data_IF_726096634685
#
_entry.id   IF_726096634685
#
_cell.length_a   1.000
_cell.length_b   1.000
_cell.length_c   1.000
_cell.angle_alpha   90.00
_cell.angle_beta   90.00
_cell.angle_gamma   90.00
#
_symmetry.space_group_name_H-M   'P 1'
#
loop_
_entity.id
_entity.type
_entity.pdbx_description
1 polymer ?
#
# COMPACT_ATOMS: atom_id res chain seq x y z
N UNK A 1 -17.33 -0.46 1.21
CA UNK A 1 -16.49 -0.11 2.48
C UNK A 1 -15.04 -0.49 2.65
N UNK A 2 -14.16 0.32 2.68
CA UNK A 2 -12.59 -0.75 2.97
C UNK A 2 -12.48 -0.67 4.28
N UNK A 3 -11.67 -1.94 4.52
CA UNK A 3 -10.89 -2.24 5.69
C UNK A 3 -10.14 -1.48 5.86
N UNK A 4 -8.82 -1.13 5.23
CA UNK A 4 -8.25 -0.26 5.20
C UNK A 4 -7.48 0.25 3.93
N UNK A 5 -7.21 1.66 3.93
CA UNK A 5 -6.49 1.99 3.17
C UNK A 5 -5.22 2.55 3.21
N UNK A 6 -4.15 2.25 2.43
CA UNK A 6 -2.85 2.65 2.42
C UNK A 6 -1.90 3.96 2.05
N UNK A 7 -2.92 5.09 1.94
CA UNK A 7 -2.34 6.10 1.05
C UNK A 7 -0.61 6.78 1.10
N UNK A 8 0.52 6.61 0.51
CA UNK A 8 1.45 7.65 0.53
C UNK A 8 1.30 8.88 0.84
N UNK A 9 2.46 9.88 1.06
CA UNK A 9 2.03 11.48 1.28
C UNK A 9 1.23 12.03 0.09
N UNK A 10 1.57 11.82 -1.02
CA UNK A 10 1.41 12.91 -2.59
C UNK A 10 -0.05 12.25 -2.56
N UNK A 11 -0.63 10.85 -2.23
CA UNK A 11 -1.93 10.31 -2.61
C UNK A 11 -2.86 11.01 -1.00
N UNK A 12 -2.27 10.93 -0.12
CA UNK A 12 -2.89 11.17 0.94
C UNK A 12 -3.19 13.01 0.62
N UNK A 13 -2.35 13.52 0.40
CA UNK A 13 -2.45 15.41 0.46
C UNK A 13 -3.55 15.13 -0.93
N UNK A 14 -3.32 14.53 -2.21
CA UNK A 14 -4.38 14.72 -3.04
C UNK A 14 -5.83 14.77 -2.54
N UNK A 15 -6.12 13.25 -1.73
CA UNK A 15 -7.22 12.92 -1.01
C UNK A 15 -7.87 14.05 0.20
N UNK A 16 -6.78 14.76 0.53
CA UNK A 16 -7.43 16.37 1.76
C UNK A 16 -6.81 17.05 0.98
N UNK A 17 -7.20 17.48 -0.77
CA UNK A 17 -7.80 18.45 -1.43
C UNK A 17 -6.44 19.63 -1.49
N UNK A 18 -5.19 18.92 -0.92
CA UNK A 18 -4.24 19.32 -1.79
C UNK A 18 -3.05 19.79 -0.06
N UNK A 19 -3.71 19.06 0.87
CA UNK A 19 -3.17 19.69 2.47
C UNK A 19 -1.44 19.12 1.87
N UNK A 20 -0.93 19.78 2.70
CA UNK A 20 0.88 19.93 2.94
C UNK A 20 1.41 18.58 3.84
N UNK A 21 1.76 17.90 3.94
CA UNK A 21 2.23 16.86 4.97
C UNK A 21 3.79 17.19 4.89
N UNK A 22 4.18 17.43 6.14
CA UNK A 22 5.82 18.04 6.06
C UNK A 22 6.34 16.89 7.35
N UNK A 23 5.18 16.64 8.37
CA UNK A 23 6.07 16.20 10.00
C UNK A 23 4.95 14.70 10.23
N UNK A 24 5.38 14.17 11.01
CA UNK A 24 4.63 13.45 11.48
C UNK A 24 3.53 13.64 12.11
N UNK A 25 3.08 14.95 12.99
CA UNK A 25 1.47 15.28 13.27
C UNK A 25 0.87 15.50 11.87
N UNK A 26 1.25 16.31 10.88
CA UNK A 26 0.49 16.33 9.38
C UNK A 26 -0.03 14.66 9.08
N UNK A 27 0.73 13.93 9.08
CA UNK A 27 0.21 12.72 8.82
C UNK A 27 -0.59 12.21 9.98
N UNK A 28 -0.31 12.09 11.38
CA UNK A 28 -1.31 11.66 12.21
C UNK A 28 -2.49 12.23 11.58
N UNK A 29 -2.88 13.74 11.41
CA UNK A 29 -4.16 14.79 11.02
C UNK A 29 -4.66 13.91 9.50
N UNK A 30 -3.68 13.94 8.68
CA UNK A 30 -3.99 13.30 7.62
C UNK A 30 -5.24 11.84 8.25
N UNK A 31 -4.06 10.87 8.71
CA UNK A 31 -5.05 9.61 8.87
C UNK A 31 -6.17 9.72 9.82
N UNK A 32 -6.18 11.09 10.71
CA UNK A 32 -7.72 11.20 11.45
C UNK A 32 -9.08 11.57 9.85
N UNK A 33 -8.52 12.20 9.28
CA UNK A 33 -9.32 13.17 8.39
C UNK A 33 -9.43 11.93 7.29
N UNK A 34 -8.74 11.39 6.90
CA UNK A 34 -9.23 9.73 5.51
C UNK A 34 -10.01 9.21 6.37
N UNK A 35 -9.96 8.67 7.81
CA UNK A 35 -10.57 7.33 8.63
C UNK A 35 -12.07 8.38 8.71
N UNK A 36 -12.57 9.45 8.83
CA UNK A 36 -13.79 10.28 8.62
C UNK A 36 -14.73 10.41 7.38
N UNK A 37 -13.43 9.42 6.66
CA UNK A 37 -14.00 9.37 5.23
C UNK A 37 -15.03 8.07 5.21
N UNK A 38 -14.74 7.32 6.10
CA UNK A 38 -15.23 5.90 6.09
C UNK A 38 -14.48 4.27 6.14
N UNK A 39 -12.97 4.74 6.13
CA UNK A 39 -11.88 3.32 6.17
C UNK A 39 -11.83 3.21 7.19
N UNK A 40 -11.90 1.79 8.24
CA UNK A 40 -12.07 2.07 9.32
C UNK A 40 -10.36 1.63 9.92
N UNK A 41 -9.48 1.46 8.84
CA UNK A 41 -7.74 2.08 9.21
C UNK A 41 -7.45 2.75 8.42
N UNK A 42 -6.60 3.34 8.76
CA UNK A 42 -5.84 3.84 7.41
C UNK A 42 -4.42 4.08 7.88
N UNK A 43 -3.36 3.82 7.00
CA UNK A 43 -2.10 3.66 7.22
C UNK A 43 -1.52 4.68 6.16
N UNK A 44 -0.90 5.98 7.13
CA UNK A 44 -0.15 6.60 5.88
C UNK A 44 0.90 6.66 5.95
N UNK A 45 1.72 6.17 5.02
CA UNK A 45 3.19 5.89 4.49
C UNK A 45 3.96 6.86 4.60
N UNK A 46 5.16 7.10 5.08
CA UNK A 46 5.60 8.40 5.57
C UNK A 46 7.02 8.45 4.65
N UNK A 47 7.54 7.43 3.60
CA UNK A 47 9.02 6.91 2.89
C UNK A 47 9.61 8.09 2.27
N UNK A 48 8.81 9.20 2.39
CA UNK A 48 8.98 10.24 1.35
C UNK A 48 9.53 11.89 2.28
N UNK A 49 9.01 11.10 3.19
CA UNK A 49 9.13 12.45 4.37
C UNK A 49 10.42 13.19 4.16
N UNK A 50 10.95 14.28 4.31
CA UNK A 50 12.41 14.86 4.08
C UNK A 50 12.69 15.11 5.00
N UNK A 51 14.18 14.64 5.54
CA UNK A 51 15.29 14.86 6.26
C UNK A 51 14.94 13.94 7.22
N UNK A 52 14.39 12.73 6.96
CA UNK A 52 13.90 11.63 8.02
C UNK A 52 15.18 10.59 7.85
N UNK A 53 16.11 9.60 8.98
CA UNK A 53 16.69 8.78 8.93
C UNK A 53 16.16 7.38 8.74
N UNK A 54 14.66 7.51 8.85
CA UNK A 54 14.04 6.78 9.03
C UNK A 54 12.40 6.23 8.18
N UNK A 55 12.29 5.47 7.33
CA UNK A 55 10.78 5.58 6.86
C UNK A 55 9.66 5.05 8.29
N UNK A 56 8.68 6.38 8.35
CA UNK A 56 7.75 6.37 9.39
C UNK A 56 6.71 6.28 8.74
N UNK A 57 5.76 5.60 9.12
CA UNK A 57 4.17 4.72 8.62
C UNK A 57 3.49 5.17 9.95
N UNK A 58 2.28 5.84 9.60
CA UNK A 58 1.26 6.03 11.13
C UNK A 58 0.39 5.38 10.20
N UNK A 59 -0.25 4.19 11.19
CA UNK A 59 -1.43 3.59 11.18
C UNK A 59 -2.41 4.32 12.44
N UNK A 60 -3.71 4.32 12.03
CA UNK A 60 -5.05 5.10 12.66
C UNK A 60 -5.78 4.32 12.53
N UNK A 61 -6.31 3.14 14.12
CA UNK A 61 -7.85 2.63 13.83
C UNK A 61 -8.72 2.58 14.52
N UNK A 62 -9.12 4.15 14.15
CA UNK A 62 -10.21 4.82 14.72
C UNK A 62 -10.24 5.52 16.52
N UNK A 63 -8.98 4.89 17.02
CA UNK A 63 -9.10 4.81 18.53
C UNK A 63 -7.67 5.11 19.01
N UNK A 64 -6.67 4.83 18.26
CA UNK A 64 -5.25 4.87 18.51
C UNK A 64 -4.27 4.53 17.18
N UNK A 65 -3.14 5.52 17.54
CA UNK A 65 -2.08 5.57 16.59
C UNK A 65 -1.33 4.66 16.62
N UNK A 66 -0.51 4.52 15.78
CA UNK A 66 0.57 3.44 15.86
C UNK A 66 1.49 3.60 15.22
N UNK A 67 2.57 4.05 15.74
CA UNK A 67 3.89 4.66 14.42
C UNK A 67 4.56 2.98 13.93
N UNK A 68 5.00 2.60 12.91
CA UNK A 68 5.69 1.74 12.48
C UNK A 68 7.08 2.04 12.09
N UNK A 69 8.13 1.70 12.43
CA UNK A 69 9.61 2.04 11.81
C UNK A 69 10.41 1.54 11.28
N UNK A 70 10.83 1.83 10.17
CA UNK A 70 12.00 0.60 9.25
C UNK A 70 13.29 1.84 8.92
N UNK A 71 14.61 1.01 8.51
CA UNK A 71 14.99 1.95 8.22
C UNK A 71 14.70 2.03 7.04
N UNK A 72 15.42 3.44 6.45
CA UNK A 72 14.94 4.49 5.11
C UNK A 72 15.75 3.50 3.55
N UNK A 73 15.09 2.34 3.30
CA UNK A 73 15.76 1.69 2.46
C UNK A 73 15.62 2.52 0.90
N UNK A 74 16.72 3.16 0.68
CA UNK A 74 17.51 4.34 -0.52
C UNK A 74 17.20 3.19 -1.40
N UNK A 75 16.42 3.22 -2.46
CA UNK A 75 16.61 2.21 -4.00
C UNK A 75 15.62 2.86 -4.80
N UNK A 76 15.99 2.72 -6.19
CA UNK A 76 15.55 3.38 -7.55
C UNK A 76 14.73 2.20 -8.12
N UNK A 77 14.62 1.57 -7.29
CA UNK A 77 13.70 0.04 -7.72
C UNK A 77 12.52 0.32 -6.89
N UNK A 78 11.65 1.54 -6.91
CA UNK A 78 10.78 2.09 -6.02
C UNK A 78 9.01 1.76 -6.88
N UNK A 79 9.43 1.26 -8.08
CA UNK A 79 8.33 0.96 -8.56
C UNK A 79 7.49 -0.28 -8.20
N UNK A 80 6.07 -0.52 -8.37
CA UNK A 80 5.39 -1.48 -6.94
C UNK A 80 5.45 -2.11 -5.91
N UNK A 81 6.20 -0.82 -5.37
CA UNK A 81 6.36 -1.30 -3.70
C UNK A 81 4.72 -1.09 -2.78
N UNK A 82 4.14 0.01 -3.29
CA UNK A 82 3.07 0.33 -2.52
C UNK A 82 1.94 -0.99 -3.23
N UNK A 83 2.07 -1.22 -4.42
CA UNK A 83 0.90 -2.26 -4.53
C UNK A 83 1.94 -4.03 -3.99
N UNK A 84 2.75 -4.02 -3.68
CA UNK A 84 3.22 -5.47 -2.75
C UNK A 84 2.90 -5.25 -1.30
N UNK A 85 3.32 -3.85 -1.35
CA UNK A 85 3.07 -3.75 0.49
C UNK A 85 1.42 -4.24 0.58
N UNK A 86 0.56 -3.26 -0.32
CA UNK A 86 -0.97 -3.70 0.42
C UNK A 86 -0.87 -5.18 0.10
N UNK A 87 -0.53 -5.77 -1.27
CA UNK A 87 -1.05 -7.34 -1.89
C UNK A 87 -0.68 -7.56 -0.18
N UNK A 88 0.71 -7.89 0.39
CA UNK A 88 1.76 -7.98 1.49
C UNK A 88 -0.04 -8.25 2.60
N UNK A 89 -0.08 -7.20 2.82
CA UNK A 89 -1.70 -6.66 4.12
C UNK A 89 -2.33 -7.45 3.83
N UNK A 90 -3.26 -7.42 2.36
CA UNK A 90 -4.39 -8.34 2.18
C UNK A 90 -4.12 -9.89 2.46
N UNK A 91 -2.91 -10.17 2.15
CA UNK A 91 -2.60 -11.95 2.12
C UNK A 91 -2.36 -11.76 4.04
N UNK A 92 -2.09 -10.83 4.51
CA UNK A 92 -2.10 -11.44 5.98
C UNK A 92 -3.17 -11.34 6.70
N UNK A 93 -4.36 -10.04 6.56
CA UNK A 93 -5.55 -10.07 6.39
C UNK A 93 -6.13 -11.21 6.16
N UNK A 94 -6.04 -11.87 4.91
CA UNK A 94 -6.86 -13.28 4.42
C UNK A 94 -6.34 -13.90 5.48
N UNK A 95 -5.09 -15.17 6.05
CA UNK A 95 -4.73 -15.57 7.37
C UNK A 95 -5.52 -15.14 8.46
N UNK A 96 -6.15 -14.61 8.59
CA UNK A 96 -6.58 -14.03 9.84
C UNK A 96 -6.44 -13.31 10.98
N UNK A 97 -4.81 -12.55 10.87
CA UNK A 97 -4.07 -12.28 11.39
C UNK A 97 -4.90 -10.41 11.60
N UNK A 98 -4.94 -9.35 12.86
CA UNK A 98 -4.94 -8.77 13.32
C UNK A 98 -4.36 -7.02 12.13
N UNK A 99 -4.95 -6.30 12.24
CA UNK A 99 -4.58 -5.15 11.14
C UNK A 99 -3.10 -4.68 11.62
N UNK A 100 -2.90 -4.28 12.68
CA UNK A 100 -1.39 -3.71 13.35
C UNK A 100 -0.36 -5.01 12.82
N UNK A 101 -0.87 -6.35 13.45
CA UNK A 101 -0.19 -7.01 13.15
C UNK A 101 0.20 -7.79 11.58
N UNK A 102 -0.67 -7.31 10.31
CA UNK A 102 -0.46 -7.59 9.11
C UNK A 102 0.27 -6.25 8.62
N UNK A 103 0.37 -5.32 8.87
CA UNK A 103 0.63 -4.05 8.80
C UNK A 103 2.86 -3.96 9.51
N UNK A 104 2.16 -4.51 10.45
CA UNK A 104 3.44 -4.50 10.98
C UNK A 104 5.07 -5.35 10.60
N UNK A 105 4.16 -6.57 9.82
CA UNK A 105 5.07 -7.43 9.07
C UNK A 105 5.95 -7.29 8.23
N UNK A 106 7.38 -7.04 8.38
CA UNK A 106 8.78 -6.66 8.07
C UNK A 106 8.90 -7.75 6.58
N UNK A 107 7.85 -8.43 5.99
CA UNK A 107 8.12 -9.14 4.65
C UNK A 107 8.13 -8.11 3.51
N UNK A 108 7.50 -7.41 3.35
CA UNK A 108 7.85 -6.01 2.41
C UNK A 108 9.11 -5.41 2.52
N UNK A 109 9.90 -5.38 4.16
CA UNK A 109 11.09 -4.14 3.65
C UNK A 109 12.26 -5.16 3.52
N UNK A 110 12.09 -6.42 3.95
CA UNK A 110 12.99 -7.43 3.40
C UNK A 110 13.18 -7.90 1.92
N UNK A 111 12.17 -7.82 1.17
CA UNK A 111 11.68 -7.87 -0.02
C UNK A 111 12.36 -6.73 -0.88
N UNK A 112 11.93 -5.59 -0.18
CA UNK A 112 12.45 -4.42 -0.88
C UNK A 112 14.22 -4.62 -0.69
N UNK A 113 14.35 -4.45 0.12
CA UNK A 113 16.30 -4.36 0.85
C UNK A 113 16.65 -5.52 -0.53
N UNK A 114 16.52 -6.96 -0.59
CA UNK A 114 16.68 -7.68 -1.51
C UNK A 114 16.40 -7.32 -2.81
N UNK A 115 15.70 -6.57 -3.03
CA UNK A 115 15.14 -6.03 -4.29
C UNK A 115 16.25 -4.96 -5.04
N UNK A 116 16.65 -4.26 -3.77
CA UNK A 116 17.35 -3.26 -4.47
C UNK A 116 18.47 -3.70 -5.14
N UNK A 117 19.31 -4.72 -5.26
CA UNK A 117 20.40 -5.05 -5.89
C UNK A 117 20.01 -6.13 -7.18
N UNK A 118 18.94 -6.03 -7.57
CA UNK A 118 18.43 -6.67 -8.63
C UNK A 118 18.15 -5.47 -10.19
N UNK A 119 19.11 -5.75 -10.34
CA UNK A 119 19.05 -5.70 -12.17
C UNK A 119 18.66 -6.10 -13.23
N UNK A 120 17.12 -5.98 -13.46
CA UNK A 120 16.19 -6.08 -14.74
C UNK A 120 15.61 -5.12 -15.43
N UNK A 121 16.26 -4.69 -16.53
CA UNK A 121 15.76 -3.96 -17.38
C UNK A 121 16.73 -2.29 -17.27
N UNK A 122 16.46 -1.70 -18.46
CA UNK A 122 17.33 -0.22 -18.68
C UNK A 122 17.19 0.84 -17.87
N UNK A 123 15.27 1.02 -17.50
CA UNK A 123 14.82 2.25 -17.05
C UNK A 123 15.29 2.46 -15.75
N UNK A 124 15.29 4.07 -15.39
CA UNK A 124 15.20 4.46 -14.32
C UNK A 124 14.36 3.97 -13.40
N UNK A 125 14.05 3.16 -13.32
CA UNK A 125 13.60 2.41 -11.78
C UNK A 125 13.56 1.05 -12.56
N UNK A 126 14.05 -0.21 -10.96
CA UNK A 126 13.98 -1.74 -11.19
C UNK A 126 12.61 -1.91 -10.69
N UNK A 127 12.62 -3.43 -10.77
CA UNK A 127 11.65 -4.35 -9.97
C UNK A 127 11.73 -4.47 -8.66
N UNK A 128 10.79 -5.21 -8.32
CA UNK A 128 10.75 -5.59 -6.83
C UNK A 128 10.30 -7.21 -6.87
N UNK A 129 10.88 -8.07 -6.05
CA UNK A 129 10.87 -9.44 -6.39
C UNK A 129 9.85 -10.24 -4.89
N UNK A 130 8.44 -10.30 -5.64
CA UNK A 130 7.38 -10.68 -4.83
C UNK A 130 7.56 -12.22 -4.37
N UNK A 131 8.73 -12.74 -5.15
CA UNK A 131 8.58 -14.22 -5.03
C UNK A 131 10.34 -14.27 -3.67
N UNK A 132 10.42 -13.04 -3.12
CA UNK A 132 11.71 -13.41 -2.27
C UNK A 132 11.38 -14.51 -1.01
N UNK A 133 10.30 -14.39 -0.40
CA UNK A 133 9.56 -15.46 0.68
C UNK A 133 9.60 -16.71 0.16
N UNK A 134 9.28 -17.12 -0.71
CA UNK A 134 9.31 -18.64 -1.35
C UNK A 134 10.81 -19.30 -1.66
N UNK A 135 11.94 -18.20 -2.47
CA UNK A 135 13.33 -18.41 -2.40
C UNK A 135 14.06 -18.63 -0.87
N UNK A 136 13.45 -18.26 -0.28
CA UNK A 136 14.06 -18.41 1.56
C UNK A 136 13.46 -19.42 2.42
N UNK A 137 12.04 -20.02 2.08
CA UNK A 137 12.11 -21.45 3.26
C UNK A 137 11.57 -22.64 1.82
N UNK A 138 12.23 -23.32 1.69
CA UNK A 138 12.25 -24.61 1.09
C UNK A 138 11.32 -25.25 2.05
N UNK A 139 11.24 -25.16 3.08
CA UNK A 139 10.85 -26.54 4.08
C UNK A 139 9.83 -25.39 5.15
N UNK A 140 9.10 -25.95 5.76
CA UNK A 140 7.74 -26.17 6.66
C UNK A 140 6.64 -25.21 5.47
N UNK A 141 5.51 -25.96 4.45
CA UNK A 141 4.44 -25.77 4.75
C UNK A 141 3.21 -26.52 5.84
N UNK A 142 3.26 -25.85 6.88
CA UNK A 142 2.12 -25.71 7.63
C UNK A 142 0.70 -25.70 7.17
N UNK A 143 -0.04 -26.62 6.84
CA UNK A 143 -1.64 -26.10 6.35
C UNK A 143 -2.24 -24.77 7.02
N UNK A 144 -2.39 -23.76 6.80
CA UNK A 144 -3.53 -22.96 6.95
C UNK A 144 -4.56 -23.37 6.41
N UNK A 145 -5.96 -22.80 7.33
CA UNK A 145 -6.84 -22.69 6.48
C UNK A 145 -7.37 -22.18 5.27
N UNK A 146 -8.38 -22.92 4.44
CA UNK A 146 -8.15 -22.64 3.25
C UNK A 146 -9.34 -21.38 3.21
N UNK A 147 -8.56 -20.61 2.58
CA UNK A 147 -8.79 -19.14 1.64
C UNK A 147 -9.97 -19.12 0.84
N UNK A 148 -11.15 -18.60 1.48
CA UNK A 148 -12.57 -18.50 0.11
C UNK A 148 -12.14 -17.30 0.08
N UNK A 149 -11.98 -17.48 -1.40
CA UNK A 149 -12.50 -16.13 -2.71
C UNK A 149 -13.70 -15.46 -2.19
N UNK A 150 -14.84 -15.13 -1.62
CA UNK A 150 -15.40 -14.70 -1.03
C UNK A 150 -15.21 -13.83 -0.04
N UNK A 151 -13.84 -14.01 0.86
CA UNK A 151 -13.77 -12.98 1.67
C UNK A 151 -12.49 -11.29 0.99
N UNK A 152 -12.63 -11.62 -0.37
CA UNK A 152 -11.75 -10.64 -0.60
C UNK A 152 -12.86 -9.11 -1.26
N UNK A 153 -13.37 -8.28 -0.63
CA UNK A 153 -14.13 -7.01 -0.76
C UNK A 153 -13.15 -6.03 -1.55
N UNK A 154 -12.97 -6.81 -2.83
CA UNK A 154 -12.69 -5.34 -3.90
C UNK A 154 -11.32 -4.71 -3.56
N UNK A 155 -10.02 -5.11 -4.71
CA UNK A 155 -8.65 -3.79 -4.47
C UNK A 155 -8.66 -3.17 -5.73
N UNK A 156 -8.33 -1.94 -5.25
CA UNK A 156 -8.50 -0.71 -6.43
C UNK A 156 -7.02 0.08 -6.37
N UNK A 157 -6.42 -0.79 -7.51
CA UNK A 157 -5.47 -0.21 -7.89
C UNK A 157 -5.37 0.97 -9.37
N UNK A 158 -5.03 2.43 -8.88
CA UNK A 158 -5.24 3.50 -9.01
C UNK A 158 -3.64 3.84 -9.52
N UNK A 159 -3.31 3.64 -10.94
CA UNK A 159 -2.31 3.88 -11.39
C UNK A 159 -2.49 4.98 -12.17
N UNK A 160 -1.73 6.26 -11.60
CA UNK A 160 -2.03 7.62 -11.65
C UNK A 160 -2.02 7.84 -13.64
N UNK A 161 -0.64 7.02 -13.78
CA UNK A 161 -0.42 7.41 -15.17
C UNK A 161 -1.46 6.41 -16.21
N UNK A 162 -1.77 5.19 -16.16
CA UNK A 162 -3.24 4.65 -16.33
C UNK A 162 -4.26 5.39 -16.13
N UNK A 163 -4.58 5.87 -15.02
CA UNK A 163 -5.93 6.62 -15.25
C UNK A 163 -5.86 8.54 -15.80
N UNK A 164 -5.00 9.23 -16.15
CA UNK A 164 -4.42 10.06 -16.84
C UNK A 164 -4.60 9.67 -18.72
N UNK A 165 -4.20 8.33 -18.60
CA UNK A 165 -4.42 8.20 -20.17
C UNK A 165 -6.04 7.69 -20.65
N UNK A 166 -6.74 7.22 -19.45
CA UNK A 166 -8.31 6.86 -19.85
C UNK A 166 -8.90 7.99 -19.49
N UNK A 167 -8.59 9.36 -19.18
CA UNK A 167 -9.33 10.53 -19.00
C UNK A 167 -10.15 10.67 -17.86
N UNK A 168 -9.74 9.79 -16.94
CA UNK A 168 -10.04 9.58 -15.36
C UNK A 168 -9.43 10.02 -14.41
N UNK A 169 -9.72 11.19 -13.15
CA UNK A 169 -9.59 11.30 -12.23
C UNK A 169 -8.95 10.01 -11.40
N UNK A 170 -8.22 10.01 -10.13
CA UNK A 170 -7.68 9.24 -9.15
C UNK A 170 -9.08 9.09 -8.58
N UNK A 171 -9.07 10.55 -7.98
CA UNK A 171 -11.17 10.39 -7.18
C UNK A 171 -11.94 9.60 -7.89
N UNK A 172 -11.93 9.67 -9.03
CA UNK A 172 -13.11 8.87 -10.02
C UNK A 172 -13.29 7.59 -9.72
N UNK A 173 -11.69 6.90 -10.35
CA UNK A 173 -11.47 5.85 -10.22
C UNK A 173 -11.56 5.05 -9.10
N UNK A 174 -11.23 5.58 -7.96
CA UNK A 174 -11.70 5.23 -6.60
C UNK A 174 -13.06 5.18 -6.23
N UNK A 175 -13.95 6.12 -6.54
CA UNK A 175 -15.10 5.99 -6.24
C UNK A 175 -15.71 5.18 -7.01
N UNK A 176 -15.20 4.67 -8.33
CA UNK A 176 -16.16 3.56 -9.05
C UNK A 176 -16.11 2.49 -8.45
N UNK A 177 -14.74 2.42 -8.23
CA UNK A 177 -14.35 0.86 -7.28
C UNK A 177 -15.39 0.84 -5.91
N UNK A 178 -15.59 1.58 -5.03
CA UNK A 178 -16.26 1.83 -3.90
C UNK A 178 -17.62 1.88 -4.26
N UNK A 179 -18.21 1.97 -5.63
CA UNK A 179 -19.17 1.91 -5.98
C UNK A 179 -19.69 0.36 -6.59
N UNK A 180 -18.75 -0.44 -6.68
CA UNK A 180 -18.90 -1.66 -7.60
C UNK A 180 -18.24 -1.74 -8.54
N UNK A 181 -17.76 -1.24 -9.39
CA UNK A 181 -17.55 -0.93 -10.47
C UNK A 181 -16.28 -0.64 -10.71
N UNK A 182 -15.73 -2.33 -11.15
CA UNK A 182 -14.04 -2.41 -12.10
C UNK A 182 -14.34 -3.16 -13.21
N UNK A 183 -14.60 -3.10 -14.16
CA UNK A 183 -14.42 -3.74 -15.52
C UNK A 183 -15.15 -2.69 -16.76
N UNK A 184 -14.05 -1.79 -17.19
CA UNK A 184 -14.06 -1.76 -18.71
C UNK A 184 -12.89 -2.44 -19.44
N UNK A 185 -13.31 -3.64 -19.63
CA UNK A 185 -12.58 -4.19 -20.75
C UNK A 185 -12.67 -3.41 -21.86
N UNK A 186 -11.39 -3.03 -22.36
CA UNK A 186 -11.19 -1.89 -23.80
C UNK A 186 -11.67 -2.80 -25.09
N UNK A 187 -12.89 -2.87 -25.34
CA UNK A 187 -13.28 -3.24 -26.89
C UNK A 187 -12.45 -2.42 -27.83
N UNK A 188 -11.76 -3.04 -28.11
CA UNK A 188 -10.88 -2.03 -29.31
C UNK A 188 -11.72 -2.29 -30.56
N UNK A 189 -12.19 -1.18 -31.05
CA UNK A 189 -12.42 -0.80 -32.54
C UNK A 189 -11.50 -0.04 -33.14
#
# INVERSE_FOLDING_TARGET
MADIITPNLKEAAALLNGMLLETLDDMRTAARLLHNMGPKNVLVKGGDLPDSSDAIDILYDGLNFYELRSPLIRTRNAHGTGCSLASCIAAELAKGYPVLSAVAKRCFETALDYSKEIGIGNGPQGPFDHLLRLKSHSQDCHRQQPFSPSDLFLYAVTDSRMNKRWGQSIADAVKAAIDGGADREAVAD
#
